data_IF_541755261874
#
_entry.id   IF_541755261874
#
_cell.length_a   1.000
_cell.length_b   1.000
_cell.length_c   1.000
_cell.angle_alpha   90.00
_cell.angle_beta   90.00
_cell.angle_gamma   90.00
#
_symmetry.space_group_name_H-M   'P 1'
#
loop_
_entity.id
_entity.type
_entity.pdbx_description
1 polymer ?
#
# COMPACT_ATOMS: atom_id res chain seq x y z
N UNK A 1 20.91 4.68 23.30
CA UNK A 1 19.59 5.17 22.27
C UNK A 1 20.08 3.69 21.06
N UNK A 2 19.61 3.14 21.33
CA UNK A 2 19.92 2.25 19.76
C UNK A 2 18.45 2.61 18.81
N UNK A 3 19.95 2.47 17.54
CA UNK A 3 18.84 3.26 16.41
C UNK A 3 18.25 2.28 16.29
N UNK A 4 17.17 2.11 15.40
CA UNK A 4 16.14 1.37 14.20
C UNK A 4 16.96 0.61 13.50
N UNK A 5 17.14 -0.61 14.05
CA UNK A 5 17.60 -1.37 13.04
C UNK A 5 16.96 -1.92 11.66
N UNK A 6 16.69 -1.51 10.99
CA UNK A 6 16.09 -1.25 9.54
C UNK A 6 15.58 -2.89 9.16
N UNK A 7 17.10 -4.15 9.87
CA UNK A 7 17.06 -5.45 9.36
C UNK A 7 15.54 -6.12 9.97
N UNK A 8 15.03 -5.25 11.13
CA UNK A 8 13.56 -5.97 11.60
C UNK A 8 12.12 -5.75 11.68
N UNK A 9 12.49 -4.60 10.41
CA UNK A 9 11.32 -4.16 9.28
C UNK A 9 9.94 -4.59 10.11
N UNK A 10 8.85 -5.29 9.44
CA UNK A 10 7.51 -4.92 9.92
C UNK A 10 7.49 -5.74 11.32
N UNK A 11 8.46 -6.64 11.87
CA UNK A 11 8.56 -7.48 12.71
C UNK A 11 9.64 -6.43 13.94
N UNK A 12 9.68 -5.28 14.01
CA UNK A 12 10.27 -4.50 14.74
C UNK A 12 8.99 -3.00 16.01
N UNK A 13 9.14 -3.57 16.74
CA UNK A 13 7.81 -2.38 17.98
C UNK A 13 8.04 -1.33 17.43
N UNK A 14 9.54 -0.75 17.80
CA UNK A 14 10.21 0.20 17.54
C UNK A 14 9.68 1.44 15.97
N UNK A 15 9.50 0.68 15.12
CA UNK A 15 8.72 1.38 13.85
C UNK A 15 7.53 1.74 14.12
N UNK A 16 6.77 0.64 15.08
CA UNK A 16 4.65 1.25 15.11
C UNK A 16 5.46 2.62 15.77
N UNK A 17 5.98 2.96 16.87
CA UNK A 17 6.18 4.05 17.90
C UNK A 17 6.48 4.89 17.10
N UNK A 18 7.78 4.93 15.98
CA UNK A 18 8.49 6.01 15.02
C UNK A 18 6.96 6.19 14.40
N UNK A 19 6.73 5.16 13.32
CA UNK A 19 5.28 5.76 12.15
C UNK A 19 4.06 6.26 13.36
N UNK A 20 3.98 6.08 14.36
CA UNK A 20 2.72 6.85 15.05
C UNK A 20 3.02 8.16 15.08
N UNK A 21 4.55 8.50 15.76
CA UNK A 21 4.72 9.80 15.86
C UNK A 21 5.26 10.70 14.16
N UNK A 22 5.46 9.79 13.33
CA UNK A 22 5.11 10.81 12.03
C UNK A 22 4.00 10.77 11.96
N UNK A 23 3.14 9.91 11.34
CA UNK A 23 1.38 10.18 11.23
C UNK A 23 1.07 10.99 12.23
N UNK A 24 0.92 11.38 13.48
CA UNK A 24 0.77 12.65 14.56
C UNK A 24 1.04 13.71 14.16
N UNK A 25 2.03 13.89 13.55
CA UNK A 25 2.57 15.17 12.62
C UNK A 25 1.51 15.53 11.67
N UNK A 26 1.75 14.80 10.62
CA UNK A 26 1.65 14.56 8.91
C UNK A 26 -0.27 14.77 9.29
N UNK A 27 -1.05 14.52 10.43
CA UNK A 27 -2.25 14.55 10.63
C UNK A 27 -2.81 16.12 10.63
N UNK A 28 -1.90 16.37 12.18
CA UNK A 28 -2.46 18.04 11.99
C UNK A 28 -2.11 19.03 10.71
N UNK A 29 -0.45 18.35 9.81
CA UNK A 29 -0.43 19.56 8.73
C UNK A 29 -1.39 19.28 7.32
N UNK A 30 -1.72 17.79 7.50
CA UNK A 30 -2.37 17.87 6.17
C UNK A 30 -4.19 17.54 6.77
N UNK A 31 -5.04 18.46 6.69
CA UNK A 31 -6.64 18.12 7.49
C UNK A 31 -7.32 17.24 6.50
N UNK A 32 -6.77 16.99 4.89
CA UNK A 32 -7.56 15.84 4.10
C UNK A 32 -7.96 14.67 4.82
N UNK A 33 -8.74 13.53 4.16
CA UNK A 33 -9.37 12.35 5.06
C UNK A 33 -8.22 11.64 4.58
N UNK A 34 -7.78 11.96 3.29
CA UNK A 34 -6.79 10.55 2.36
C UNK A 34 -5.23 10.90 2.67
N UNK A 35 -5.01 9.51 3.30
CA UNK A 35 -3.31 9.42 3.83
C UNK A 35 -2.52 8.73 2.96
N UNK A 36 -2.29 9.04 2.05
CA UNK A 36 -1.18 7.94 1.27
C UNK A 36 -0.36 7.74 1.61
N UNK A 37 0.10 6.10 1.13
CA UNK A 37 1.35 5.43 2.18
C UNK A 37 2.45 4.71 1.53
N UNK A 38 1.75 5.08 -0.16
CA UNK A 38 3.25 4.95 -1.32
C UNK A 38 2.91 2.89 -1.25
N UNK A 39 3.54 2.12 -0.96
CA UNK A 39 3.83 0.73 -0.62
C UNK A 39 4.29 -0.03 -2.09
N UNK A 40 4.82 0.57 -2.99
CA UNK A 40 5.03 0.32 -4.11
C UNK A 40 6.66 -0.33 -4.58
N UNK A 41 6.85 -1.44 -5.41
CA UNK A 41 8.23 -1.75 -5.47
C UNK A 41 8.70 -2.54 -4.14
N UNK A 42 8.33 -3.42 -3.47
CA UNK A 42 8.88 -3.81 -2.57
C UNK A 42 10.26 -4.58 -2.48
N UNK A 43 10.67 -4.22 -2.00
CA UNK A 43 12.04 -5.49 -1.97
C UNK A 43 12.34 -6.19 -1.23
N UNK A 44 11.78 -7.56 -1.40
CA UNK A 44 11.71 -8.39 -0.49
C UNK A 44 13.46 -9.20 0.20
N UNK A 45 14.67 -8.97 -0.24
CA UNK A 45 15.15 -9.36 -0.06
C UNK A 45 16.13 -9.75 1.17
N UNK A 46 16.05 -8.60 2.13
CA UNK A 46 16.09 -8.80 3.42
C UNK A 46 15.40 -10.02 4.11
N UNK A 47 14.16 -9.65 3.86
CA UNK A 47 12.53 -10.76 4.64
C UNK A 47 13.27 -12.33 4.24
N UNK A 48 13.42 -12.60 2.81
CA UNK A 48 14.00 -14.01 2.33
C UNK A 48 15.21 -14.27 2.77
N UNK A 49 15.99 -13.41 3.15
CA UNK A 49 17.06 -13.63 3.76
C UNK A 49 16.98 -13.56 5.11
N UNK A 50 16.68 -13.83 6.06
CA UNK A 50 16.07 -13.43 7.63
C UNK A 50 15.38 -14.41 7.87
N UNK A 51 15.97 -15.46 8.88
CA UNK A 51 15.62 -16.76 9.53
C UNK A 51 14.10 -16.00 10.38
N UNK A 52 14.12 -14.96 11.13
CA UNK A 52 13.30 -14.28 12.01
C UNK A 52 12.04 -13.89 10.98
N UNK A 53 12.02 -13.45 10.14
CA UNK A 53 10.92 -13.41 8.78
C UNK A 53 10.58 -14.31 8.63
N UNK A 54 11.82 -15.62 8.01
CA UNK A 54 10.96 -16.55 7.76
C UNK A 54 9.90 -17.77 8.51
N UNK A 55 10.44 -17.50 9.47
CA UNK A 55 9.97 -18.16 10.84
C UNK A 55 8.18 -17.20 11.53
N UNK A 56 8.68 -16.23 11.35
CA UNK A 56 7.16 -15.70 12.22
C UNK A 56 6.08 -15.85 10.35
N UNK A 57 6.59 -15.24 8.98
CA UNK A 57 5.72 -15.76 8.11
C UNK A 57 4.98 -17.44 8.27
N UNK A 58 5.82 -18.36 8.73
CA UNK A 58 5.32 -19.41 9.10
C UNK A 58 4.88 -19.97 9.92
N UNK A 59 5.22 -19.24 10.96
CA UNK A 59 4.21 -19.40 12.14
C UNK A 59 2.69 -18.78 12.20
N UNK A 60 2.29 -17.64 11.14
CA UNK A 60 1.34 -17.14 11.31
C UNK A 60 0.78 -16.80 9.99
N UNK A 61 1.00 -18.30 9.46
CA UNK A 61 0.62 -18.56 7.92
C UNK A 61 0.30 -17.66 6.77
N UNK A 62 1.32 -16.87 6.65
CA UNK A 62 1.06 -15.62 5.56
C UNK A 62 2.01 -16.02 4.10
N UNK A 63 1.58 -15.59 3.32
CA UNK A 63 1.05 -15.75 2.01
C UNK A 63 3.04 -15.01 1.29
N UNK A 64 3.84 -16.18 2.49
CA UNK A 64 5.53 -15.60 1.94
C UNK A 64 5.20 -13.47 2.38
N UNK A 65 6.27 -13.23 2.01
CA UNK A 65 6.96 -11.88 2.09
C UNK A 65 5.61 -10.89 1.75
N UNK A 66 4.56 -10.81 0.80
CA UNK A 66 3.89 -10.36 0.79
C UNK A 66 2.52 -10.30 1.60
N UNK A 67 2.54 -11.69 1.96
CA UNK A 67 1.78 -11.65 3.07
C UNK A 67 2.32 -10.75 4.51
N UNK A 68 3.48 -11.21 4.51
CA UNK A 68 4.42 -9.96 5.61
C UNK A 68 4.19 -8.38 5.52
N UNK A 69 4.28 -8.11 3.95
CA UNK A 69 4.27 -6.70 3.53
C UNK A 69 2.24 -6.09 3.95
N UNK A 70 1.21 -7.41 3.76
CA UNK A 70 0.16 -7.13 4.34
C UNK A 70 -0.15 -6.97 5.84
N UNK A 71 0.63 -7.96 6.30
CA UNK A 71 0.70 -7.87 7.75
C UNK A 71 1.33 -6.21 8.29
N UNK A 72 2.50 -5.66 7.47
CA UNK A 72 2.62 -4.20 7.74
C UNK A 72 1.50 -3.23 7.40
N UNK A 73 1.01 -3.36 6.38
CA UNK A 73 -0.07 -2.00 6.13
C UNK A 73 -1.49 -2.57 6.86
N UNK A 74 -1.87 -3.57 7.03
CA UNK A 74 -3.17 -3.84 7.96
C UNK A 74 -2.57 -2.93 9.82
N UNK A 75 -1.54 -2.97 10.05
CA UNK A 75 -1.11 -2.39 11.22
C UNK A 75 -1.48 -0.76 10.58
N UNK A 76 -0.55 -0.51 9.97
CA UNK A 76 -0.71 0.99 9.11
C UNK A 76 -1.81 1.74 8.95
N UNK A 77 -2.85 1.35 8.45
CA UNK A 77 -4.18 1.17 8.33
C UNK A 77 -5.15 1.24 9.48
N UNK A 78 -5.10 0.55 10.68
CA UNK A 78 -5.62 0.91 11.55
C UNK A 78 -5.00 2.21 12.53
N UNK A 79 -3.97 2.39 12.36
CA UNK A 79 -3.12 3.73 13.09
C UNK A 79 -3.59 5.16 12.50
N UNK A 80 -3.81 5.06 10.85
CA UNK A 80 -4.20 6.01 10.52
C UNK A 80 -6.14 5.87 10.81
N UNK A 81 -6.68 5.08 10.36
CA UNK A 81 -8.24 5.07 11.14
C UNK A 81 -8.53 5.56 12.31
N UNK A 82 -7.90 5.32 13.48
CA UNK A 82 -7.39 5.55 14.79
C UNK A 82 -7.64 7.61 15.22
N UNK A 83 -6.39 7.73 13.71
CA UNK A 83 -6.78 9.58 13.76
C UNK A 83 -7.65 9.60 12.26
N UNK A 84 -8.28 9.08 12.18
CA UNK A 84 -9.45 9.52 11.57
C UNK A 84 -9.46 9.69 9.79
N UNK A 85 -8.46 8.77 8.91
CA UNK A 85 -7.70 8.96 8.01
C UNK A 85 -8.29 7.64 7.43
N UNK A 86 -8.35 7.84 5.93
CA UNK A 86 -8.29 7.00 5.35
C UNK A 86 -7.24 6.43 4.47
N UNK A 87 -6.71 5.38 4.58
CA UNK A 87 -5.74 4.88 3.75
C UNK A 87 -5.72 4.55 2.43
N UNK A 88 -4.86 5.31 1.18
CA UNK A 88 -4.58 5.09 0.08
C UNK A 88 -3.15 4.28 -0.04
N UNK A 89 -2.96 3.63 -1.44
CA UNK A 89 -2.11 2.97 -1.71
C UNK A 89 -2.00 2.43 -2.97
N UNK A 90 -0.64 2.25 -3.83
CA UNK A 90 -0.43 1.64 -5.16
C UNK A 90 -0.79 -0.08 -4.65
N UNK A 91 -1.34 -0.35 -5.80
CA UNK A 91 -1.68 -1.63 -6.23
C UNK A 91 -1.37 -2.86 -5.66
N UNK A 92 -0.04 -2.36 -5.06
CA UNK A 92 0.92 -4.01 -4.61
C UNK A 92 0.23 -3.70 -3.13
N UNK A 93 -0.50 -3.19 -2.19
CA UNK A 93 -0.87 -3.12 -0.45
C UNK A 93 -2.27 -3.97 -1.27
N UNK A 94 -2.73 -4.25 -1.94
CA UNK A 94 -3.71 -4.98 -2.32
C UNK A 94 -3.86 -6.20 -1.44
N UNK A 95 -4.67 -6.45 -0.37
CA UNK A 95 -4.16 -8.01 -0.08
C UNK A 95 -6.42 -7.88 0.99
N UNK A 96 -6.56 -9.24 0.56
CA UNK A 96 -8.42 -9.81 1.34
C UNK A 96 -8.16 -9.42 2.69
N UNK A 97 -7.24 -8.80 3.41
CA UNK A 97 -7.48 -8.45 5.11
C UNK A 97 -7.53 -6.96 5.28
N UNK A 98 -7.56 -6.41 4.31
CA UNK A 98 -7.62 -4.85 4.42
C UNK A 98 -9.05 -4.52 4.18
N UNK A 99 -10.07 -3.41 4.79
CA UNK A 99 -10.96 -2.76 4.75
C UNK A 99 -11.09 -2.03 3.45
N UNK A 100 -12.42 -2.54 2.74
CA UNK A 100 -13.31 -1.95 1.63
C UNK A 100 -12.91 -0.65 1.63
N UNK A 101 -13.15 0.30 2.64
CA UNK A 101 -12.77 1.74 2.72
C UNK A 101 -11.30 2.42 2.24
N UNK A 102 -10.70 1.72 2.41
CA UNK A 102 -8.99 1.71 1.62
C UNK A 102 -9.20 2.20 -0.01
N UNK A 103 -8.54 3.21 -0.50
CA UNK A 103 -8.36 3.78 -1.96
C UNK A 103 -7.35 2.90 -2.55
N UNK A 104 -7.35 2.12 -3.16
CA UNK A 104 -6.46 1.52 -4.48
C UNK A 104 -5.99 2.35 -5.99
N UNK A 105 -4.93 2.75 -5.67
CA UNK A 105 -4.41 3.65 -6.66
C UNK A 105 -3.43 2.73 -7.54
N UNK A 106 -3.85 2.29 -8.83
CA UNK A 106 -3.72 1.54 -10.03
C UNK A 106 -2.56 2.45 -10.78
N UNK A 107 -1.19 1.48 -10.94
CA UNK A 107 -0.10 2.30 -11.54
C UNK A 107 0.23 1.29 -12.60
N UNK A 108 0.03 0.10 -12.12
CA UNK A 108 0.66 -1.10 -13.32
C UNK A 108 -0.37 -1.32 -14.48
N UNK A 109 -1.39 -0.90 -14.11
CA UNK A 109 -2.32 -1.21 -15.60
C UNK A 109 -3.58 -1.59 -15.15
N UNK A 110 -5.07 -1.62 -16.06
CA UNK A 110 -6.26 -1.47 -15.66
C UNK A 110 -6.81 -2.56 -14.92
N UNK A 111 -6.18 -3.52 -15.07
CA UNK A 111 -6.70 -4.85 -14.69
C UNK A 111 -6.50 -4.99 -13.04
N UNK A 112 -6.09 -4.21 -12.39
CA UNK A 112 -5.83 -3.52 -11.02
C UNK A 112 -7.19 -2.80 -10.58
N UNK A 113 -7.28 -1.87 -10.89
CA UNK A 113 -8.50 -1.26 -10.67
C UNK A 113 -9.46 -1.83 -10.85
N UNK A 114 -9.66 -2.60 -12.18
CA UNK A 114 -11.01 -3.63 -12.39
C UNK A 114 -11.10 -4.90 -11.16
N UNK A 115 -10.48 -5.19 -10.60
CA UNK A 115 -10.28 -6.31 -9.96
C UNK A 115 -10.43 -5.76 -8.18
N UNK A 116 -10.45 -4.54 -7.93
CA UNK A 116 -10.36 -3.98 -6.93
C UNK A 116 -11.70 -3.45 -6.91
N UNK A 117 -12.17 -2.98 -7.92
CA UNK A 117 -13.66 -2.03 -7.87
C UNK A 117 -14.65 -3.34 -7.96
N UNK A 118 -14.35 -4.24 -8.64
CA UNK A 118 -15.30 -5.85 -8.58
C UNK A 118 -15.18 -6.21 -6.81
N UNK A 119 -14.58 -6.37 -6.24
CA UNK A 119 -13.92 -6.19 -4.75
C UNK A 119 -14.74 -5.60 -3.62
N UNK A 120 -15.27 -4.55 -4.08
CA UNK A 120 -15.36 -3.25 -3.48
C UNK A 120 -14.72 -2.03 -3.23
N UNK A 121 -13.89 -2.29 -3.61
CA UNK A 121 -12.76 -0.66 -3.21
C UNK A 121 -12.52 0.47 -3.84
N UNK A 122 -12.71 1.36 -3.41
CA UNK A 122 -12.55 2.65 -4.06
C UNK A 122 -11.37 2.49 -5.03
N UNK A 123 -11.13 2.92 -6.51
CA UNK A 123 -9.94 2.76 -7.08
C UNK A 123 -9.79 4.57 -7.93
N UNK A 124 -8.69 4.88 -7.85
CA UNK A 124 -7.46 5.34 -8.66
C UNK A 124 -6.66 5.11 -9.79
N UNK A 125 -7.30 5.45 -10.92
CA UNK A 125 -5.91 5.30 -12.22
C UNK A 125 -5.04 5.94 -12.40
N UNK A 126 -4.32 5.53 -12.44
CA UNK A 126 -2.76 6.62 -12.94
C UNK A 126 -2.51 5.56 -13.79
N UNK A 127 -1.69 4.53 -14.08
CA UNK A 127 -1.73 3.65 -15.43
C UNK A 127 -1.95 4.56 -16.44
N UNK A 128 -1.51 4.90 -17.38
CA UNK A 128 -1.21 5.76 -19.16
C UNK A 128 -1.19 7.12 -18.83
N UNK A 129 -1.30 7.58 -17.43
CA UNK A 129 -1.46 8.94 -17.27
C UNK A 129 0.43 9.53 -16.98
N UNK A 130 1.51 8.44 -17.30
CA UNK A 130 2.50 8.64 -16.68
C UNK A 130 3.44 10.08 -17.32
N UNK A 131 3.04 11.00 -17.00
CA UNK A 131 3.60 12.37 -17.80
C UNK A 131 5.31 12.62 -18.06
N UNK A 132 6.10 11.72 -17.15
CA UNK A 132 6.95 11.52 -17.16
C UNK A 132 8.10 11.00 -18.29
N UNK A 133 7.20 9.62 -18.83
CA UNK A 133 7.22 8.98 -19.80
C UNK A 133 6.60 9.90 -21.57
N UNK A 134 7.57 9.80 -22.10
CA UNK A 134 7.63 10.75 -23.52
C UNK A 134 6.79 9.85 -24.76
N UNK A 135 4.78 10.12 -24.09
CA UNK A 135 4.28 9.82 -24.77
C UNK A 135 3.00 10.83 -25.53
N UNK A 136 2.80 10.92 -26.53
CA UNK A 136 2.10 11.97 -27.20
C UNK A 136 1.04 12.17 -26.21
N UNK A 137 -0.21 13.37 -26.30
CA UNK A 137 -0.82 13.90 -25.54
C UNK A 137 -2.70 12.90 -26.02
N UNK A 138 -2.33 12.28 -27.16
CA UNK A 138 -3.21 11.43 -27.86
C UNK A 138 -2.85 9.92 -27.29
N UNK A 139 -2.18 9.90 -26.39
CA UNK A 139 -2.03 8.32 -25.70
C UNK A 139 -2.82 8.76 -24.62
N UNK A 140 -2.34 9.33 -23.77
CA UNK A 140 -3.26 9.72 -22.82
C UNK A 140 -4.77 10.34 -22.90
N UNK A 141 -5.17 10.85 -23.36
CA UNK A 141 -6.31 11.28 -23.95
C UNK A 141 -7.13 10.07 -24.31
N UNK A 142 -6.56 8.95 -25.00
CA UNK A 142 -7.37 7.63 -25.25
C UNK A 142 -7.28 6.68 -23.93
N UNK A 143 -6.68 6.80 -23.05
CA UNK A 143 -6.47 5.96 -21.80
C UNK A 143 -7.80 6.44 -21.05
N UNK A 144 -9.11 5.25 -20.81
CA UNK A 144 -10.24 5.73 -20.54
C UNK A 144 -9.95 4.67 -18.67
N UNK A 145 -10.26 5.70 -18.02
CA UNK A 145 -9.93 4.95 -16.76
C UNK A 145 -11.54 3.89 -16.40
N UNK A 146 -12.50 3.91 -17.25
CA UNK A 146 -12.80 2.74 -16.86
C UNK A 146 -12.73 1.31 -17.73
N UNK A 147 -12.51 0.24 -16.76
CA UNK A 147 -12.06 -1.15 -16.83
C UNK A 147 -13.04 -1.29 -18.27
N UNK A 148 -12.90 -2.16 -18.98
CA UNK A 148 -13.52 -3.06 -19.92
C UNK A 148 -14.03 -4.30 -19.36
N UNK A 149 -15.39 -4.22 -19.95
CA UNK A 149 -15.90 -5.61 -19.47
C UNK A 149 -16.20 -5.82 -17.79
N UNK A 150 -16.75 -4.59 -17.14
CA UNK A 150 -17.10 -4.32 -16.10
C UNK A 150 -18.43 -3.86 -15.52
N UNK A 151 -19.06 -3.70 -16.90
CA UNK A 151 -20.70 -3.27 -17.11
C UNK A 151 -21.19 -4.61 -17.73
#
# INVERSE_FOLDING_TARGET
MGGIRAADGPLNPELYEMLGDVFDEMVELFPDEYFHIGGDEPNYAQWINSEKHQKFIKDNNLDGERGLQSYLNVKIEKMLEERGKKMTGWDEIWHKDLPTSIVIQSWRGQDSIGRAAKEGYPGILSTGYYLDQPQPTSYHYRNDPMPKGIT
#
